data_IF_175195721520
#
_entry.id   IF_175195721520
#
_cell.length_a   1.000
_cell.length_b   1.000
_cell.length_c   1.000
_cell.angle_alpha   90.00
_cell.angle_beta   90.00
_cell.angle_gamma   90.00
#
_symmetry.space_group_name_H-M   'P 1'
#
loop_
_entity.id
_entity.type
_entity.pdbx_description
1 polymer ?
#
# COMPACT_ATOMS: atom_id res chain seq x y z
N UNK A 1 41.29 71.19 -29.36
CA UNK A 1 40.08 70.44 -29.70
C UNK A 1 39.08 69.89 -29.09
N UNK A 2 38.31 70.85 -28.27
CA UNK A 2 37.27 70.02 -27.07
C UNK A 2 36.03 69.32 -27.50
N UNK A 3 35.15 68.58 -26.84
CA UNK A 3 34.09 67.99 -27.19
C UNK A 3 34.71 66.32 -27.06
N UNK A 4 33.53 65.58 -25.93
CA UNK A 4 32.77 65.64 -25.34
C UNK A 4 32.40 64.60 -24.15
N UNK A 5 31.90 65.53 -22.82
CA UNK A 5 31.15 64.86 -21.98
C UNK A 5 29.72 65.26 -22.33
N UNK A 6 29.52 63.51 -22.26
CA UNK A 6 27.80 62.95 -21.86
C UNK A 6 27.57 61.88 -21.60
N UNK A 7 27.38 61.48 -20.35
CA UNK A 7 26.10 61.00 -19.74
C UNK A 7 26.68 59.51 -19.61
N UNK A 8 26.96 59.10 -18.00
CA UNK A 8 26.93 58.12 -17.29
C UNK A 8 25.03 57.94 -17.01
N UNK A 9 24.36 57.48 -17.20
CA UNK A 9 23.20 57.32 -16.84
C UNK A 9 22.94 56.68 -15.20
N UNK A 10 22.33 57.47 -14.35
CA UNK A 10 22.22 57.34 -12.88
C UNK A 10 20.72 57.12 -12.78
N UNK A 11 20.87 55.85 -11.95
CA UNK A 11 19.44 55.35 -11.20
C UNK A 11 18.74 54.32 -12.03
N UNK A 12 18.82 53.02 -11.90
CA UNK A 12 17.55 51.90 -11.89
C UNK A 12 18.10 51.39 -10.46
N UNK A 13 17.20 52.27 -9.01
CA UNK A 13 16.97 51.61 -8.18
C UNK A 13 16.26 50.32 -8.37
N UNK A 14 16.69 49.21 -7.45
CA UNK A 14 15.43 48.42 -6.79
C UNK A 14 14.19 48.25 -7.22
N UNK A 15 13.83 47.24 -8.00
CA UNK A 15 12.65 46.53 -8.31
C UNK A 15 13.47 45.64 -6.88
N UNK A 16 12.46 45.50 -5.98
CA UNK A 16 12.12 44.70 -4.95
C UNK A 16 11.22 43.36 -5.75
N UNK A 17 11.59 42.49 -5.91
CA UNK A 17 10.50 41.54 -5.87
C UNK A 17 11.57 40.29 -5.06
N UNK A 18 11.19 40.82 -3.81
CA UNK A 18 11.25 39.82 -2.86
C UNK A 18 10.82 38.47 -2.55
N UNK A 19 11.45 37.40 -3.38
CA UNK A 19 10.82 35.70 -3.16
C UNK A 19 11.95 35.78 -2.55
N UNK A 20 11.32 35.25 -1.29
CA UNK A 20 12.14 34.66 -0.12
C UNK A 20 12.51 33.15 -1.01
N UNK A 21 13.81 32.26 -1.37
CA UNK A 21 13.81 31.06 -1.68
C UNK A 21 12.52 30.47 -0.93
N UNK A 22 11.83 29.67 -1.84
CA UNK A 22 10.53 28.40 -1.34
C UNK A 22 11.75 27.82 -1.03
N UNK A 23 11.67 27.77 0.21
CA UNK A 23 12.40 26.24 0.93
C UNK A 23 11.94 25.58 0.28
N UNK A 24 12.15 23.93 -0.59
CA UNK A 24 11.14 23.08 -1.27
C UNK A 24 10.79 21.70 -0.12
N UNK A 25 11.41 22.58 1.55
CA UNK A 25 11.22 21.74 2.42
C UNK A 25 10.35 21.52 3.50
N UNK A 26 9.16 22.14 3.31
CA UNK A 26 7.69 22.40 4.46
C UNK A 26 6.99 21.74 3.11
N UNK A 27 6.63 21.12 2.31
CA UNK A 27 5.50 19.95 2.28
C UNK A 27 5.54 19.23 3.25
N UNK A 28 4.69 18.65 4.12
CA UNK A 28 4.50 17.81 4.91
C UNK A 28 4.42 16.32 3.66
N UNK A 29 4.72 15.84 3.87
CA UNK A 29 4.73 14.43 2.75
C UNK A 29 3.40 13.95 2.93
N UNK A 30 2.59 14.11 1.77
CA UNK A 30 1.41 13.89 1.57
C UNK A 30 0.86 12.59 2.44
N UNK A 31 -0.24 12.39 2.92
CA UNK A 31 -0.58 10.98 3.35
C UNK A 31 -0.81 9.54 2.85
N UNK A 32 -0.82 10.18 1.14
CA UNK A 32 -0.63 9.26 0.25
C UNK A 32 0.85 9.07 0.27
N UNK A 33 1.95 9.64 -0.07
CA UNK A 33 3.19 9.37 -0.09
C UNK A 33 3.77 9.02 1.21
N UNK A 34 3.53 9.22 1.89
CA UNK A 34 3.94 8.18 3.56
C UNK A 34 3.18 6.98 3.09
N UNK A 35 2.55 6.67 2.99
CA UNK A 35 1.69 5.14 2.46
C UNK A 35 2.35 4.56 1.89
N UNK A 36 2.64 5.59 0.60
CA UNK A 36 3.49 4.56 -0.56
C UNK A 36 4.66 4.11 0.15
N UNK A 37 5.58 5.05 0.41
CA UNK A 37 6.66 4.68 1.30
C UNK A 37 6.86 3.11 2.09
N UNK A 38 5.97 3.83 2.96
CA UNK A 38 5.71 2.28 3.84
C UNK A 38 5.30 1.31 3.52
N UNK A 39 4.51 1.36 2.45
CA UNK A 39 3.87 0.57 1.98
C UNK A 39 4.79 -0.46 0.52
N UNK A 40 5.12 0.32 -0.02
CA UNK A 40 5.87 -0.23 -1.49
C UNK A 40 7.33 0.04 -1.52
N UNK A 41 7.91 0.32 -0.18
CA UNK A 41 9.33 -0.07 -0.33
C UNK A 41 9.81 -0.93 0.12
N UNK A 42 10.26 -1.60 -0.95
CA UNK A 42 10.08 -3.22 -0.20
C UNK A 42 11.91 -3.51 0.07
N UNK A 43 12.78 -2.36 -0.02
CA UNK A 43 13.98 -1.96 0.88
C UNK A 43 14.58 -1.52 1.60
N UNK A 44 13.01 -1.35 2.61
CA UNK A 44 13.27 -0.11 3.97
C UNK A 44 14.12 -0.65 4.93
N UNK A 45 15.02 0.06 5.59
CA UNK A 45 16.02 -0.62 6.72
C UNK A 45 15.25 -1.48 7.97
N UNK A 46 16.50 -2.29 8.34
CA UNK A 46 15.86 -3.11 9.20
C UNK A 46 15.48 -2.28 10.71
N UNK A 47 14.37 -2.83 11.28
CA UNK A 47 13.44 -1.44 12.53
C UNK A 47 12.99 -0.38 11.94
N UNK A 48 12.63 0.00 10.55
CA UNK A 48 11.78 1.15 10.15
C UNK A 48 9.80 0.67 10.21
N UNK A 49 9.18 1.24 10.13
CA UNK A 49 7.84 1.06 10.26
C UNK A 49 7.34 -0.09 9.08
N UNK A 50 7.64 0.31 8.17
CA UNK A 50 7.83 -0.81 6.98
C UNK A 50 7.38 -2.17 7.31
N UNK A 51 9.36 -2.65 7.75
CA UNK A 51 9.37 -3.45 8.05
C UNK A 51 8.78 -4.28 9.35
N UNK A 52 8.41 -3.36 9.97
CA UNK A 52 7.30 -3.64 11.19
C UNK A 52 5.96 -4.55 10.74
N UNK A 53 5.91 -3.71 9.89
CA UNK A 53 4.21 -4.03 9.13
C UNK A 53 4.10 -5.13 7.79
N UNK A 54 5.18 -5.65 7.45
CA UNK A 54 5.13 -6.60 6.94
C UNK A 54 5.89 -7.62 7.71
N UNK A 55 6.22 -7.92 8.73
CA UNK A 55 6.34 -8.85 9.84
C UNK A 55 4.74 -9.34 10.47
N UNK A 56 4.43 -7.95 10.40
CA UNK A 56 2.93 -7.83 11.01
C UNK A 56 1.63 -8.66 9.54
N UNK A 57 2.32 -8.24 8.85
CA UNK A 57 1.16 -9.01 7.63
C UNK A 57 1.32 -10.33 7.12
N UNK A 58 2.89 -10.90 7.19
CA UNK A 58 3.49 -12.33 7.31
C UNK A 58 3.22 -12.78 8.54
N UNK A 59 2.83 -12.75 9.38
CA UNK A 59 2.28 -13.31 10.81
C UNK A 59 0.51 -13.58 10.58
N UNK A 60 -0.10 -12.69 10.46
CA UNK A 60 -1.67 -12.65 9.88
C UNK A 60 -1.86 -13.75 9.01
N UNK A 61 -0.81 -13.93 7.80
CA UNK A 61 -0.73 -14.66 6.91
C UNK A 61 -0.97 -16.11 7.55
N UNK A 62 0.44 -16.73 8.16
CA UNK A 62 0.41 -17.65 8.92
C UNK A 62 -0.75 -17.94 9.90
N UNK A 63 -1.28 -17.44 10.73
CA UNK A 63 -2.19 -17.31 11.57
C UNK A 63 -3.28 -17.65 10.79
N UNK A 64 -3.78 -16.99 10.11
CA UNK A 64 -4.82 -17.02 9.03
C UNK A 64 -4.97 -18.31 8.34
N UNK A 65 -3.46 -18.62 7.74
CA UNK A 65 -3.75 -20.09 7.04
C UNK A 65 -3.91 -21.35 8.25
N UNK A 66 -3.09 -21.16 9.62
CA UNK A 66 -3.12 -22.05 10.69
C UNK A 66 -4.59 -21.91 11.69
N UNK A 67 -5.51 -20.84 11.38
CA UNK A 67 -6.89 -20.83 11.61
C UNK A 67 -7.81 -21.65 10.52
N UNK A 68 -7.55 -21.70 9.10
CA UNK A 68 -8.10 -22.18 7.60
C UNK A 68 -8.16 -23.96 7.91
N UNK A 69 -6.91 -24.38 8.40
CA UNK A 69 -6.13 -25.55 8.71
C UNK A 69 -7.37 -26.03 9.69
N UNK A 70 -7.46 -25.36 11.11
CA UNK A 70 -8.22 -25.55 12.19
C UNK A 70 -9.36 -25.99 11.99
N UNK A 71 -10.08 -24.76 11.13
CA UNK A 71 -11.77 -24.68 10.68
C UNK A 71 -12.10 -26.03 9.65
N UNK A 72 -10.75 -26.49 9.18
CA UNK A 72 -11.29 -27.81 8.34
C UNK A 72 -11.82 -28.77 8.96
N UNK A 73 -11.30 -29.25 10.20
CA UNK A 73 -11.53 -29.77 11.29
C UNK A 73 -12.77 -30.64 11.53
N UNK A 74 -13.55 -31.93 11.20
CA UNK A 74 -14.85 -32.40 11.27
C UNK A 74 -15.37 -31.82 12.62
N UNK A 75 -14.79 -31.54 13.79
CA UNK A 75 -15.32 -31.39 15.47
C UNK A 75 -14.35 -29.85 15.72
N UNK A 76 -15.02 -29.31 15.85
CA UNK A 76 -13.92 -28.05 16.41
C UNK A 76 -15.40 -27.33 17.43
N UNK A 77 -14.96 -26.97 19.20
CA UNK A 77 -16.06 -26.41 19.80
C UNK A 77 -16.48 -25.09 19.32
N UNK A 78 -17.63 -24.96 19.39
CA UNK A 78 -18.41 -24.16 19.20
C UNK A 78 -17.81 -22.48 19.34
N UNK A 79 -17.76 -22.40 20.44
CA UNK A 79 -16.49 -20.79 20.83
C UNK A 79 -15.42 -21.00 20.01
N UNK A 80 -14.73 -21.85 19.44
CA UNK A 80 -13.38 -21.94 19.41
C UNK A 80 -14.09 -21.61 17.33
N UNK A 81 -15.40 -22.18 16.84
CA UNK A 81 -15.63 -21.88 15.42
C UNK A 81 -15.91 -20.37 15.73
N UNK A 82 -16.86 -19.81 16.85
CA UNK A 82 -16.61 -18.29 16.34
C UNK A 82 -15.71 -17.28 16.51
N UNK A 83 -14.28 -18.10 17.49
CA UNK A 83 -13.22 -17.25 17.28
C UNK A 83 -12.68 -17.38 15.94
N UNK A 84 -12.47 -17.96 15.52
CA UNK A 84 -11.88 -18.46 14.28
C UNK A 84 -12.75 -17.74 13.17
N UNK A 85 -13.82 -17.30 13.34
CA UNK A 85 -14.44 -16.27 12.74
C UNK A 85 -14.40 -15.05 12.29
N UNK A 86 -14.11 -14.54 13.63
CA UNK A 86 -13.94 -13.22 13.86
C UNK A 86 -12.35 -13.23 13.18
N UNK A 87 -11.43 -14.06 13.87
CA UNK A 87 -9.93 -13.45 13.80
C UNK A 87 -10.17 -13.83 11.73
N UNK A 88 -10.99 -14.48 11.28
CA UNK A 88 -10.86 -14.34 9.66
C UNK A 88 -11.18 -13.03 9.61
N UNK A 89 -12.68 -12.83 10.28
CA UNK A 89 -12.92 -10.82 9.46
C UNK A 89 -12.05 -10.10 9.26
N UNK A 90 -11.62 -10.36 10.87
CA UNK A 90 -10.29 -9.11 11.22
C UNK A 90 -9.29 -9.31 10.43
N UNK A 91 -8.51 -10.56 9.82
CA UNK A 91 -7.45 -10.78 8.95
C UNK A 91 -7.73 -10.00 7.22
N UNK A 92 -9.05 -10.63 7.02
CA UNK A 92 -9.14 -10.14 5.75
C UNK A 92 -9.82 -8.94 5.75
N UNK A 93 -10.00 -7.79 6.90
CA UNK A 93 -10.59 -6.61 6.74
C UNK A 93 -8.67 -5.72 6.74
N UNK A 94 -7.80 -6.26 7.58
CA UNK A 94 -6.42 -5.82 7.38
C UNK A 94 -5.97 -6.11 5.70
N UNK A 95 -6.23 -6.97 5.92
CA UNK A 95 -5.57 -7.17 4.17
C UNK A 95 -6.18 -6.32 3.16
N UNK A 96 -7.81 -6.20 3.34
CA UNK A 96 -8.57 -5.35 2.24
C UNK A 96 -8.26 -3.75 2.61
N UNK A 97 -8.37 -3.61 3.83
CA UNK A 97 -7.28 -1.88 3.99
C UNK A 97 -6.05 -2.14 3.10
N UNK A 98 -4.84 -2.87 3.60
CA UNK A 98 -3.77 -3.02 3.16
C UNK A 98 -3.67 -2.85 1.35
N UNK A 99 -4.36 -4.00 0.69
CA UNK A 99 -4.46 -3.60 -0.76
C UNK A 99 -5.39 -2.17 -1.18
N UNK A 100 -6.28 -1.63 -0.67
CA UNK A 100 -6.68 -0.29 -0.73
C UNK A 100 -5.92 0.65 -0.88
N UNK A 101 -4.79 0.79 0.25
CA UNK A 101 -3.36 1.70 0.86
C UNK A 101 -2.93 1.17 -0.12
N UNK A 102 -2.38 0.58 -0.41
CA UNK A 102 -1.29 0.77 -1.95
C UNK A 102 -1.69 1.08 -2.94
N UNK A 103 -2.94 0.82 -3.61
CA UNK A 103 -4.07 0.88 -4.86
C UNK A 103 -4.12 2.33 -4.71
N UNK A 104 -4.49 3.19 -3.80
CA UNK A 104 -4.29 4.76 -3.13
C UNK A 104 -2.93 5.74 -3.40
N UNK A 105 -2.43 4.66 -2.69
CA UNK A 105 -0.62 5.20 -2.70
C UNK A 105 -0.11 4.95 -3.80
N UNK A 106 -0.41 4.12 -5.00
CA UNK A 106 0.39 3.82 -5.92
C UNK A 106 1.04 4.83 -6.97
N UNK A 107 0.22 5.85 -7.06
CA UNK A 107 -0.05 6.88 -8.03
C UNK A 107 1.18 8.24 -7.57
N UNK A 108 1.96 7.75 -6.40
CA UNK A 108 3.29 8.61 -6.08
C UNK A 108 4.44 7.50 -6.50
N UNK A 109 4.21 6.88 -7.34
CA UNK A 109 5.09 6.04 -8.16
C UNK A 109 6.65 6.93 -8.87
N UNK A 110 7.48 6.70 -7.98
CA UNK A 110 8.65 7.86 -8.75
C UNK A 110 9.13 7.88 -10.52
N UNK A 111 8.71 6.41 -10.57
CA UNK A 111 9.20 5.98 -12.15
C UNK A 111 8.12 6.69 -13.14
N UNK A 112 7.01 7.54 -12.24
CA UNK A 112 5.47 7.82 -13.21
C UNK A 112 5.15 6.76 -13.80
N UNK A 113 5.01 5.55 -13.70
CA UNK A 113 4.53 4.69 -14.39
C UNK A 113 2.80 4.38 -14.26
N UNK A 114 2.45 4.90 -12.94
CA UNK A 114 1.20 5.21 -12.56
C UNK A 114 0.98 6.24 -12.03
N UNK A 115 1.40 7.41 -12.93
CA UNK A 115 1.04 8.54 -12.62
C UNK A 115 -0.21 9.17 -12.88
N UNK A 116 -1.37 8.28 -13.23
CA UNK A 116 -2.34 9.33 -13.66
C UNK A 116 -3.49 8.70 -12.96
N UNK A 117 -4.27 9.40 -12.91
CA UNK A 117 -4.87 8.48 -11.32
C UNK A 117 -5.99 8.01 -11.53
N UNK A 118 -6.81 7.52 -12.18
CA UNK A 118 -7.24 6.22 -12.65
C UNK A 118 -6.35 5.45 -13.12
N UNK A 119 -6.06 5.60 -14.34
CA UNK A 119 -5.27 4.26 -15.27
C UNK A 119 -4.35 4.15 -14.43
N UNK A 120 -3.70 4.80 -14.08
CA UNK A 120 -2.55 4.34 -13.33
C UNK A 120 -2.47 3.28 -12.10
N UNK A 121 -3.96 3.50 -11.34
CA UNK A 121 -4.41 2.39 -10.26
C UNK A 121 -4.65 1.10 -10.84
N UNK A 122 -5.62 1.53 -12.18
CA UNK A 122 -5.80 0.30 -12.82
C UNK A 122 -4.72 -0.96 -13.53
N UNK A 123 -4.12 -0.18 -13.89
CA UNK A 123 -2.83 -0.67 -14.49
C UNK A 123 -2.32 -1.54 -13.25
N UNK A 124 -1.62 -1.03 -12.24
CA UNK A 124 -1.39 -1.72 -10.61
C UNK A 124 -2.37 -3.04 -10.69
N UNK A 125 -3.35 -2.52 -10.42
CA UNK A 125 -4.79 -3.35 -9.87
C UNK A 125 -4.58 -5.09 -10.52
N UNK A 126 -3.78 -4.49 -11.93
CA UNK A 126 -3.92 -5.79 -13.26
C UNK A 126 -2.38 -6.53 -12.98
N UNK A 127 -1.52 -5.94 -12.02
CA UNK A 127 -0.21 -6.77 -11.67
C UNK A 127 0.10 -7.54 -11.08
N UNK A 128 0.81 -8.99 -11.19
CA UNK A 128 0.92 -9.86 -10.52
C UNK A 128 0.56 -10.03 -8.94
N UNK A 129 1.49 -8.80 -8.44
CA UNK A 129 1.82 -8.31 -6.97
C UNK A 129 0.38 -8.19 -6.35
N UNK A 130 -0.55 -7.33 -7.35
CA UNK A 130 -1.76 -7.01 -6.86
C UNK A 130 -2.92 -7.67 -6.86
N UNK A 131 -2.87 -8.92 -8.15
CA UNK A 131 -3.77 -9.80 -8.05
C UNK A 131 -3.77 -11.10 -7.14
N UNK A 132 -2.08 -11.25 -6.69
CA UNK A 132 -2.17 -12.50 -5.21
C UNK A 132 -2.87 -11.97 -3.64
N UNK A 133 -2.95 -10.06 -4.16
CA UNK A 133 -3.59 -9.64 -2.85
C UNK A 133 -5.00 -9.62 -2.76
N UNK A 134 -5.88 -9.38 -4.16
CA UNK A 134 -6.91 -9.45 -4.55
C UNK A 134 -7.22 -11.18 -4.11
N UNK A 135 -6.68 -12.04 -4.66
CA UNK A 135 -6.83 -13.41 -4.27
C UNK A 135 -6.70 -13.88 -2.97
N UNK A 136 -6.26 -13.50 -2.32
CA UNK A 136 -5.97 -13.54 -0.88
C UNK A 136 -6.99 -13.37 0.10
N UNK A 137 -7.89 -11.96 -0.50
CA UNK A 137 -8.96 -11.42 0.27
C UNK A 137 -10.27 -12.03 -0.39
N UNK A 138 -10.41 -12.31 -1.62
CA UNK A 138 -11.61 -13.02 -2.59
C UNK A 138 -12.48 -14.19 -1.89
N UNK A 139 -12.11 -15.54 -1.60
CA UNK A 139 -12.26 -16.21 -1.34
C UNK A 139 -13.62 -15.89 0.25
N UNK A 140 -13.16 -15.04 0.83
CA UNK A 140 -14.20 -14.57 2.22
C UNK A 140 -15.30 -13.79 1.30
N UNK A 141 -15.23 -12.61 0.58
CA UNK A 141 -15.98 -11.99 0.07
C UNK A 141 -16.98 -12.93 -1.10
N UNK A 142 -16.54 -13.87 -1.82
CA UNK A 142 -17.36 -14.53 -2.62
C UNK A 142 -18.12 -15.41 -1.02
N UNK A 143 -17.70 -15.82 -0.28
CA UNK A 143 -18.76 -16.60 0.71
C UNK A 143 -19.77 -15.80 1.16
N UNK A 144 -19.76 -14.49 1.31
CA UNK A 144 -20.69 -13.53 1.82
C UNK A 144 -21.61 -13.24 0.87
N UNK A 145 -21.98 -13.36 -0.33
CA UNK A 145 -22.12 -13.13 -1.56
C UNK A 145 -23.08 -15.22 -1.63
N UNK A 146 -22.65 -15.90 -1.53
CA UNK A 146 -23.48 -17.09 -1.92
C UNK A 146 -23.09 -18.13 -0.11
N UNK A 147 -23.90 -17.67 0.36
CA UNK A 147 -24.08 -18.40 1.80
C UNK A 147 -24.25 -20.07 1.42
N UNK A 148 -24.45 -20.35 0.72
CA UNK A 148 -24.73 -21.67 0.19
C UNK A 148 -23.05 -22.48 -0.75
N UNK A 149 -22.21 -21.68 -0.44
CA UNK A 149 -21.02 -21.99 -1.41
C UNK A 149 -20.31 -22.80 -1.09
N UNK A 150 -20.09 -24.39 -1.54
CA UNK A 150 -18.80 -25.10 -2.01
C UNK A 150 -17.51 -25.04 -0.89
N UNK A 151 -17.10 -26.37 -0.46
CA UNK A 151 -16.19 -26.53 0.27
C UNK A 151 -15.12 -25.73 -0.48
N UNK A 152 -14.97 -26.12 -1.43
CA UNK A 152 -13.73 -25.24 -2.54
C UNK A 152 -13.73 -24.03 -2.15
N UNK A 153 -14.57 -22.90 -1.95
CA UNK A 153 -14.40 -21.56 -1.64
C UNK A 153 -13.44 -21.80 -0.52
N UNK A 154 -14.12 -22.50 0.74
CA UNK A 154 -13.11 -22.84 2.11
C UNK A 154 -11.70 -23.30 1.71
N UNK A 155 -11.50 -24.26 0.93
CA UNK A 155 -10.24 -24.44 0.09
C UNK A 155 -9.32 -23.57 0.08
N UNK A 156 -10.09 -22.61 -1.18
CA UNK A 156 -9.21 -21.34 -1.80
C UNK A 156 -8.82 -20.33 -0.61
N UNK A 157 -9.16 -20.21 0.45
CA UNK A 157 -8.70 -19.33 1.49
C UNK A 157 -7.10 -19.60 1.99
N UNK A 158 -6.64 -20.85 1.36
CA UNK A 158 -5.47 -20.95 1.73
C UNK A 158 -4.44 -20.46 0.66
N UNK A 159 -4.97 -20.10 -0.23
CA UNK A 159 -4.21 -19.31 -1.65
C UNK A 159 -3.69 -17.93 -0.73
N UNK A 160 -4.10 -17.23 0.33
CA UNK A 160 -3.99 -16.53 0.86
C UNK A 160 -2.33 -16.19 1.39
N UNK A 161 -1.63 -18.03 1.56
CA UNK A 161 -0.61 -18.10 1.30
C UNK A 161 0.37 -17.71 0.23
N UNK A 162 0.08 -17.31 -0.68
CA UNK A 162 0.51 -16.74 -1.93
C UNK A 162 1.32 -15.31 -1.62
N UNK A 163 0.15 -14.98 -1.03
CA UNK A 163 0.45 -13.67 -0.40
C UNK A 163 2.23 -13.23 0.16
N UNK A 164 2.37 -14.61 0.59
CA UNK A 164 3.93 -14.44 1.14
C UNK A 164 5.51 -14.59 0.10
N UNK A 165 4.58 -14.41 -1.25
CA UNK A 165 5.54 -14.20 -2.09
C UNK A 165 6.05 -13.21 -2.41
N UNK A 166 5.00 -12.20 -2.08
CA UNK A 166 5.74 -10.28 -1.67
C UNK A 166 6.59 -10.35 -1.45
N UNK A 167 6.57 -10.93 0.16
CA UNK A 167 7.07 -10.67 1.08
C UNK A 167 8.43 -11.36 1.74
N UNK A 168 8.63 -12.39 0.38
CA UNK A 168 9.76 -13.29 0.65
C UNK A 168 11.32 -12.75 -0.13
N UNK A 169 10.76 -11.47 -1.08
CA UNK A 169 12.06 -11.00 -1.52
C UNK A 169 12.83 -9.99 -0.67
N UNK A 170 12.13 -9.74 0.65
CA UNK A 170 12.96 -8.98 1.59
C UNK A 170 13.29 -9.94 3.09
N UNK A 171 13.19 -11.13 2.56
CA UNK A 171 13.28 -12.22 3.78
C UNK A 171 14.91 -12.88 3.40
#
# INVERSE_FOLDING_TARGET
>A
MPGEDSRMPPEERAVTTGGDPVDPAEEHPRLRARLFELLMDEDGEEGSAGYWLRRLLVLLILVSVVGTVIESLPRIPPLLRDLLWDLEVFVVAVFTVEYLARLWAVVEDRGSRYAHPLWGRLRYAVTPAALIDLIAILPFYLSLLSPGSLVVLRLLRVLRILKLVRYSRTL
#
